data_IF_365694658745
#
_entry.id   IF_365694658745
#
_cell.length_a   1.000
_cell.length_b   1.000
_cell.length_c   1.000
_cell.angle_alpha   90.00
_cell.angle_beta   90.00
_cell.angle_gamma   90.00
#
_symmetry.space_group_name_H-M   'P 1'
#
loop_
_entity.id
_entity.type
_entity.pdbx_description
1 polymer ?
#
# COMPACT_ATOMS: atom_id res chain seq x y z
N UNK A 1 4.51 7.02 24.67
CA UNK A 1 4.73 5.93 23.31
C UNK A 1 3.29 5.16 22.69
N UNK A 2 2.63 5.15 21.53
CA UNK A 2 1.81 4.21 21.10
C UNK A 2 1.81 3.19 20.46
N UNK A 3 1.04 2.49 20.51
CA UNK A 3 1.15 1.00 19.58
C UNK A 3 1.08 1.46 17.76
N UNK A 4 1.89 0.94 16.87
CA UNK A 4 1.31 1.25 15.78
C UNK A 4 -0.02 1.23 15.07
N UNK A 5 -0.25 0.07 16.02
CA UNK A 5 -2.15 -0.29 15.62
C UNK A 5 -3.17 1.11 16.13
N UNK A 6 -2.76 1.61 17.29
CA UNK A 6 -3.86 2.69 18.07
C UNK A 6 -3.14 4.08 16.95
N UNK A 7 -1.98 3.88 16.66
CA UNK A 7 -1.94 5.11 15.45
C UNK A 7 -2.26 5.08 14.17
N UNK A 8 -2.63 3.78 14.15
CA UNK A 8 -3.50 3.56 12.74
C UNK A 8 -4.92 4.22 13.12
N UNK A 9 -5.61 3.84 14.19
CA UNK A 9 -7.02 3.94 14.51
C UNK A 9 -7.05 5.76 14.58
N UNK A 10 -6.03 6.08 15.24
CA UNK A 10 -6.35 7.54 15.64
C UNK A 10 -6.24 8.37 14.26
N UNK A 11 -5.26 7.99 12.97
CA UNK A 11 -5.32 8.56 11.76
C UNK A 11 -6.34 8.56 10.72
N UNK A 12 -7.17 7.37 10.95
CA UNK A 12 -8.38 7.06 10.21
C UNK A 12 -9.10 7.53 11.28
N UNK A 13 -9.68 7.72 12.12
CA UNK A 13 -10.18 8.96 12.68
C UNK A 13 -10.29 9.89 12.50
N UNK A 14 -9.29 10.41 12.22
CA UNK A 14 -8.74 11.81 12.10
C UNK A 14 -9.04 12.54 10.76
N UNK A 15 -8.54 11.35 9.59
CA UNK A 15 -8.79 11.96 8.30
C UNK A 15 -10.35 11.76 7.86
N UNK A 16 -11.11 10.61 8.94
CA UNK A 16 -12.81 10.58 8.54
C UNK A 16 -13.39 12.46 9.35
N UNK A 17 -12.94 12.98 10.40
CA UNK A 17 -13.35 13.39 11.24
C UNK A 17 -13.38 15.09 10.29
N UNK A 18 -12.45 15.23 9.45
CA UNK A 18 -11.97 16.24 8.78
C UNK A 18 -12.24 15.89 7.61
N UNK A 19 -12.69 15.31 6.86
CA UNK A 19 -13.19 15.40 5.65
C UNK A 19 -11.85 15.03 4.44
N UNK A 20 -10.65 14.35 5.12
CA UNK A 20 -9.57 14.37 4.40
C UNK A 20 -9.88 13.17 3.58
N UNK A 21 -8.79 13.34 2.01
CA UNK A 21 -8.57 12.44 1.11
C UNK A 21 -7.00 11.58 1.38
N UNK A 22 -6.79 10.46 1.30
CA UNK A 22 -5.54 9.98 1.25
C UNK A 22 -4.39 10.97 0.30
N UNK A 23 -4.91 11.30 -1.31
CA UNK A 23 -4.30 12.34 -1.56
C UNK A 23 -3.98 13.60 -1.14
N UNK A 24 -5.09 13.98 -0.30
CA UNK A 24 -4.33 15.53 0.32
C UNK A 24 -3.31 15.27 1.23
N UNK A 25 -3.46 13.75 1.78
CA UNK A 25 -2.37 13.84 2.95
C UNK A 25 -1.05 13.22 2.17
N UNK A 26 -1.42 13.04 1.39
CA UNK A 26 -0.13 12.21 0.20
C UNK A 26 0.49 13.55 -0.05
N UNK A 27 0.18 14.46 -0.41
CA UNK A 27 0.23 15.78 -1.22
C UNK A 27 1.11 16.74 -0.05
N UNK A 28 0.76 16.35 1.28
CA UNK A 28 1.56 17.41 2.50
C UNK A 28 2.59 16.23 2.62
N UNK A 29 2.59 15.27 2.80
CA UNK A 29 4.01 14.20 2.86
C UNK A 29 4.86 14.61 1.59
N UNK A 30 4.47 14.34 0.67
CA UNK A 30 5.07 14.58 -0.65
C UNK A 30 5.68 13.56 -1.01
N UNK A 31 5.08 12.18 -1.15
CA UNK A 31 5.33 11.25 -1.68
C UNK A 31 4.19 10.54 -2.10
N UNK A 32 4.18 9.68 -2.93
CA UNK A 32 3.02 8.90 -3.60
C UNK A 32 1.88 8.42 -2.87
N UNK A 33 0.79 8.64 -3.53
CA UNK A 33 -0.52 8.00 -2.20
C UNK A 33 -0.42 6.50 -1.95
N UNK A 34 -0.35 5.71 -2.89
CA UNK A 34 -0.06 4.69 -2.32
C UNK A 34 0.58 4.03 -1.25
N UNK A 35 1.61 4.73 -1.35
CA UNK A 35 3.00 4.85 -0.52
C UNK A 35 2.80 5.23 1.04
N UNK A 36 1.99 6.67 0.74
CA UNK A 36 1.46 7.11 2.06
C UNK A 36 0.65 6.53 3.22
N UNK A 37 -0.64 5.88 1.49
CA UNK A 37 -1.60 5.22 2.56
C UNK A 37 -1.12 3.85 3.14
N UNK A 38 -0.32 3.38 2.56
CA UNK A 38 0.32 1.92 2.96
C UNK A 38 1.32 2.27 4.45
N UNK A 39 1.72 3.23 4.68
CA UNK A 39 2.66 3.63 5.56
C UNK A 39 1.48 4.24 6.71
N UNK A 40 0.88 4.91 6.47
CA UNK A 40 -0.92 5.28 7.54
C UNK A 40 -1.35 4.09 8.00
N UNK A 41 -1.59 2.94 7.28
CA UNK A 41 -2.06 1.80 7.05
C UNK A 41 -1.17 0.53 8.32
N UNK A 42 0.12 1.25 8.53
CA UNK A 42 0.91 0.41 9.30
C UNK A 42 1.76 -0.36 8.63
N UNK A 43 2.00 -0.46 7.43
CA UNK A 43 2.74 -1.22 6.44
C UNK A 43 3.76 -0.54 6.05
N UNK A 44 4.49 0.76 5.98
CA UNK A 44 5.55 1.12 6.30
C UNK A 44 6.33 2.45 6.89
N UNK A 45 7.51 2.75 6.64
CA UNK A 45 8.40 3.79 7.86
C UNK A 45 7.94 4.86 7.46
N UNK A 46 7.72 6.05 7.85
CA UNK A 46 8.44 7.14 7.54
C UNK A 46 9.48 7.74 8.30
N UNK A 47 10.16 9.04 7.36
CA UNK A 47 10.77 9.65 8.03
C UNK A 47 10.33 10.40 9.21
N UNK A 48 11.28 11.32 9.90
CA UNK A 48 10.91 12.26 10.51
C UNK A 48 10.15 13.23 10.27
N UNK A 49 10.82 13.81 8.73
CA UNK A 49 9.64 14.71 8.46
C UNK A 49 8.59 14.24 7.65
N UNK A 50 8.08 13.47 7.02
CA UNK A 50 7.13 12.66 6.41
C UNK A 50 5.75 12.30 7.75
N UNK A 51 6.42 11.51 8.82
CA UNK A 51 5.37 11.35 9.65
C UNK A 51 5.43 13.07 10.79
N UNK A 52 5.79 14.12 10.54
CA UNK A 52 5.70 15.21 11.08
C UNK A 52 4.86 15.40 9.94
N UNK A 53 5.03 15.66 9.11
CA UNK A 53 3.76 16.74 7.91
C UNK A 53 2.49 16.03 7.89
N UNK A 54 2.68 14.13 8.12
CA UNK A 54 1.27 13.68 7.79
C UNK A 54 0.36 13.95 8.85
N UNK A 55 1.11 14.12 10.60
CA UNK A 55 0.38 14.44 11.73
C UNK A 55 -0.21 15.91 11.99
N UNK A 56 0.71 16.85 11.10
CA UNK A 56 -0.04 18.31 11.39
C UNK A 56 -1.03 18.43 10.45
N UNK A 57 -1.20 17.81 8.95
CA UNK A 57 -2.63 18.00 8.14
C UNK A 57 -3.48 17.22 9.03
N UNK A 58 -3.26 16.15 10.27
CA UNK A 58 -4.17 15.50 10.72
C UNK A 58 -4.95 16.27 12.07
N UNK A 59 -3.42 17.05 12.35
CA UNK A 59 -4.08 17.38 13.38
C UNK A 59 -3.90 16.51 15.22
N UNK A 60 -2.87 15.83 14.60
CA UNK A 60 -2.44 14.89 15.92
C UNK A 60 -0.94 15.08 16.46
N UNK A 61 -0.59 14.57 17.44
CA UNK A 61 0.13 14.90 18.16
C UNK A 61 0.99 13.93 17.94
N UNK A 62 2.64 14.42 18.48
CA UNK A 62 3.92 13.92 18.34
C UNK A 62 4.07 11.97 18.54
N UNK A 63 3.11 12.02 19.50
CA UNK A 63 3.46 10.14 19.99
C UNK A 63 2.79 9.41 18.39
N UNK A 64 1.57 10.45 17.64
CA UNK A 64 1.79 9.66 16.67
C UNK A 64 2.64 9.78 15.35
N UNK A 65 3.36 10.46 15.42
CA UNK A 65 4.42 10.60 14.10
C UNK A 65 5.77 9.73 15.01
N UNK A 66 5.81 9.74 15.96
CA UNK A 66 7.12 8.45 16.93
C UNK A 66 6.72 7.45 16.16
N UNK A 67 5.34 6.86 16.38
CA UNK A 67 4.81 5.36 16.02
C UNK A 67 4.71 5.42 14.27
N UNK A 68 4.95 6.51 13.51
CA UNK A 68 5.07 6.38 11.95
C UNK A 68 6.45 6.16 11.56
N UNK A 69 7.41 6.16 12.63
CA UNK A 69 8.74 6.24 12.34
C UNK A 69 8.91 4.58 12.44
N UNK A 70 8.68 4.27 13.70
CA UNK A 70 8.56 2.76 13.80
C UNK A 70 8.92 1.58 12.70
N UNK A 71 9.73 0.72 12.72
CA UNK A 71 9.57 -0.20 11.75
C UNK A 71 8.40 -1.12 12.33
N UNK A 72 7.32 -1.49 11.45
CA UNK A 72 6.28 -2.25 11.67
C UNK A 72 6.54 -3.61 11.33
N UNK A 73 5.48 -4.71 12.01
CA UNK A 73 5.34 -5.84 11.71
C UNK A 73 4.05 -5.98 10.23
N UNK A 74 5.02 -6.48 8.96
CA UNK A 74 4.72 -5.95 7.46
C UNK A 74 3.49 -7.54 7.40
N UNK A 75 2.28 -7.45 6.54
CA UNK A 75 0.98 -8.21 7.09
C UNK A 75 -0.27 -7.72 7.69
N UNK A 76 -0.93 -7.09 7.05
CA UNK A 76 -2.15 -6.55 7.93
C UNK A 76 -3.43 -7.66 7.96
N UNK A 77 -3.76 -8.45 7.04
CA UNK A 77 -4.83 -9.88 6.82
C UNK A 77 -5.04 -10.92 8.19
N UNK A 78 -5.70 -11.04 8.57
CA UNK A 78 -5.45 -12.00 10.02
C UNK A 78 -5.64 -13.50 9.42
N UNK A 79 -5.76 -13.41 8.13
CA UNK A 79 -6.02 -14.92 7.22
C UNK A 79 -5.43 -14.61 5.71
N UNK A 80 -4.85 -16.47 5.41
CA UNK A 80 -4.37 -16.17 4.07
C UNK A 80 -5.12 -16.07 3.43
N UNK A 81 -6.53 -16.63 3.27
CA UNK A 81 -7.54 -16.27 2.30
C UNK A 81 -8.43 -15.31 3.24
N UNK A 82 -8.80 -13.90 2.04
CA UNK A 82 -9.07 -12.66 2.78
C UNK A 82 -10.47 -12.74 2.89
N UNK A 83 -11.19 -12.33 3.57
CA UNK A 83 -12.81 -12.11 3.63
C UNK A 83 -13.31 -11.42 2.97
N UNK A 84 -13.24 -10.05 3.39
CA UNK A 84 -13.39 -8.93 2.59
C UNK A 84 -13.59 -9.13 1.23
N UNK A 85 -14.91 -8.78 0.26
CA UNK A 85 -15.29 -9.07 -0.65
C UNK A 85 -14.44 -8.34 -1.96
N UNK A 86 -14.03 -6.99 -1.60
CA UNK A 86 -13.16 -6.31 -2.17
C UNK A 86 -11.44 -6.98 -2.00
N UNK A 87 -11.17 -7.18 -1.19
CA UNK A 87 -10.19 -7.77 -1.01
C UNK A 87 -9.59 -9.12 -1.74
N UNK A 88 -10.94 -10.07 -1.66
CA UNK A 88 -10.78 -11.21 -2.29
C UNK A 88 -10.70 -11.47 -3.60
N UNK A 89 -11.58 -10.24 -4.36
CA UNK A 89 -11.25 -10.13 -5.85
C UNK A 89 -9.93 -10.46 -5.95
N UNK A 90 -8.64 -9.32 -5.60
CA UNK A 90 -7.36 -9.53 -6.25
C UNK A 90 -7.36 -10.91 -5.61
N UNK A 91 -7.50 -11.91 -4.76
CA UNK A 91 -7.04 -12.96 -4.25
C UNK A 91 -7.67 -13.98 -5.35
N UNK A 92 -8.39 -13.74 -5.50
CA UNK A 92 -9.34 -14.52 -6.74
C UNK A 92 -8.42 -14.22 -8.63
N UNK A 93 -8.28 -12.86 -8.66
CA UNK A 93 -7.62 -12.56 -9.77
C UNK A 93 -6.08 -13.58 -9.60
N UNK A 94 -5.32 -13.40 -8.43
CA UNK A 94 -4.19 -14.36 -8.87
C UNK A 94 -4.69 -16.04 -8.89
N UNK A 95 -5.59 -16.54 -8.13
CA UNK A 95 -5.73 -18.12 -8.20
C UNK A 95 -5.81 -18.10 -9.73
N UNK A 96 -6.90 -17.34 -10.47
CA UNK A 96 -7.58 -17.44 -11.31
C UNK A 96 -5.78 -17.23 -12.76
N UNK A 97 -5.45 -16.17 -12.72
CA UNK A 97 -4.41 -16.12 -13.39
C UNK A 97 -3.38 -15.95 -12.98
N UNK A 98 -2.73 -16.75 -11.76
CA UNK A 98 -1.54 -16.64 -11.64
C UNK A 98 -0.34 -17.23 -12.53
N UNK A 99 -1.12 -18.59 -13.11
CA UNK A 99 -0.36 -19.63 -13.27
C UNK A 99 -0.34 -18.79 -15.10
N UNK A 100 -0.90 -18.27 -15.72
CA UNK A 100 -0.95 -17.09 -16.75
C UNK A 100 0.14 -16.13 -16.22
N UNK A 101 -0.01 -15.21 -15.34
CA UNK A 101 0.89 -14.40 -15.29
C UNK A 101 2.48 -14.82 -15.47
N UNK A 102 2.84 -15.83 -14.48
CA UNK A 102 3.90 -16.77 -14.50
C UNK A 102 4.21 -17.32 -15.88
N UNK A 103 3.45 -17.39 -16.52
CA UNK A 103 4.57 -18.44 -17.86
C UNK A 103 4.39 -17.14 -18.77
N UNK A 104 3.74 -15.89 -18.88
CA UNK A 104 3.88 -14.76 -20.06
C UNK A 104 5.54 -13.90 -19.16
N UNK A 105 5.58 -13.84 -17.57
CA UNK A 105 6.50 -13.42 -17.39
C UNK A 105 8.06 -14.09 -17.36
N UNK A 106 7.88 -15.98 -17.86
CA UNK A 106 8.89 -16.44 -17.86
C UNK A 106 9.29 -16.69 -19.47
N UNK A 107 8.17 -16.60 -20.25
CA UNK A 107 8.61 -16.25 -21.59
C UNK A 107 9.53 -14.78 -21.57
N UNK A 108 8.91 -14.09 -21.70
CA UNK A 108 9.75 -12.35 -21.50
C UNK A 108 11.01 -12.45 -20.86
N UNK A 109 11.48 -12.59 -19.94
CA UNK A 109 12.41 -12.84 -18.80
C UNK A 109 13.19 -13.54 -18.88
N UNK A 110 12.49 -15.00 -18.86
CA UNK A 110 13.44 -16.28 -18.04
C UNK A 110 13.09 -16.53 -16.66
N UNK A 111 13.83 -17.30 -15.93
CA UNK A 111 13.78 -17.92 -14.43
C UNK A 111 13.92 -17.17 -13.67
N UNK A 112 12.99 -16.48 -12.53
CA UNK A 112 13.00 -15.37 -11.99
C UNK A 112 12.00 -15.34 -11.26
N UNK A 113 11.86 -13.93 -10.27
CA UNK A 113 10.53 -13.36 -9.53
C UNK A 113 10.64 -11.62 -10.43
N UNK A 114 9.03 -11.32 -9.89
CA UNK A 114 9.04 -9.44 -10.05
C UNK A 114 9.33 -9.44 -8.18
N UNK A 115 10.36 -8.52 -8.04
CA UNK A 115 10.47 -7.90 -6.61
C UNK A 115 9.24 -7.29 -6.38
N UNK A 116 8.51 -7.31 -5.27
CA UNK A 116 7.88 -6.54 -4.15
C UNK A 116 8.50 -5.94 -3.21
N UNK A 117 9.53 -5.32 -3.15
CA UNK A 117 11.02 -4.75 -2.45
C UNK A 117 11.23 -3.53 -3.61
N UNK A 118 11.74 -3.94 -4.50
CA UNK A 118 11.88 -2.81 -5.81
C UNK A 118 10.94 -2.69 -6.67
N UNK A 119 9.47 -2.05 -6.11
CA UNK A 119 8.17 -2.53 -6.34
C UNK A 119 7.24 -0.60 -6.58
N UNK A 120 6.64 -0.51 -7.50
CA UNK A 120 5.54 0.69 -7.36
C UNK A 120 4.14 0.15 -7.60
N UNK A 121 3.60 0.59 -6.79
CA UNK A 121 1.96 0.45 -7.16
C UNK A 121 1.16 1.68 -8.12
N UNK A 122 0.37 1.70 -8.60
CA UNK A 122 -0.56 2.79 -8.87
C UNK A 122 -2.15 2.41 -8.84
N UNK A 123 -2.63 2.50 -8.37
CA UNK A 123 -4.38 2.53 -8.37
C UNK A 123 -5.11 4.09 -8.80
N UNK A 124 -6.08 3.88 -10.08
CA UNK A 124 -6.00 5.02 -10.31
C UNK A 124 -8.24 4.32 -11.12
N UNK A 125 -8.60 5.67 -10.89
CA UNK A 125 -10.30 5.59 -11.56
C UNK A 125 -10.30 5.84 -13.21
N UNK A 126 -10.43 4.57 -14.25
CA UNK A 126 -10.61 5.29 -15.25
C UNK A 126 -12.42 5.29 -15.36
N UNK A 127 -12.63 6.38 -15.98
CA UNK A 127 -13.96 6.64 -16.13
C UNK A 127 -14.46 6.16 -17.77
N UNK A 128 -15.43 5.55 -17.48
CA UNK A 128 -16.57 4.13 -18.63
C UNK A 128 -17.58 4.40 -18.38
N UNK A 129 -18.33 5.16 -19.67
CA UNK A 129 -20.14 5.38 -20.06
C UNK A 129 -20.59 4.03 -19.42
N UNK A 130 -19.99 3.08 -19.59
CA UNK A 130 -20.84 1.73 -19.02
C UNK A 130 -21.03 1.26 -17.52
N UNK A 131 -20.03 2.42 -16.76
CA UNK A 131 -19.67 2.33 -15.44
C UNK A 131 -17.98 1.99 -15.45
N UNK A 132 -17.72 3.22 -14.53
CA UNK A 132 -16.49 3.53 -13.88
C UNK A 132 -15.23 2.31 -13.66
N UNK A 133 -13.99 2.30 -13.93
CA UNK A 133 -13.58 0.88 -14.12
C UNK A 133 -12.11 1.79 -12.72
N UNK A 134 -11.93 0.73 -12.63
CA UNK A 134 -10.52 0.67 -11.46
C UNK A 134 -9.34 -0.07 -11.60
N UNK A 135 -8.63 0.88 -11.99
CA UNK A 135 -7.16 0.47 -12.98
C UNK A 135 -6.32 0.39 -11.80
N UNK A 136 -5.22 -0.86 -11.49
CA UNK A 136 -3.99 -0.87 -10.52
C UNK A 136 -2.80 -1.79 -11.59
N UNK A 137 -1.96 -1.11 -10.84
CA UNK A 137 -0.55 -1.20 -11.95
C UNK A 137 0.37 -1.85 -11.04
N UNK A 138 0.95 -2.86 -10.95
CA UNK A 138 2.17 -3.20 -10.29
C UNK A 138 3.25 -3.36 -11.50
N UNK A 139 4.10 -2.58 -10.69
CA UNK A 139 5.71 -2.23 -11.37
C UNK A 139 6.40 -2.71 -10.61
N UNK A 140 7.27 -3.92 -10.70
CA UNK A 140 8.21 -4.53 -10.13
C UNK A 140 9.42 -4.51 -11.17
N UNK A 141 10.59 -4.80 -10.27
CA UNK A 141 12.23 -4.95 -10.74
C UNK A 141 11.87 -6.38 -11.16
N UNK A 142 12.17 -7.10 -12.12
CA UNK A 142 12.73 -8.63 -12.71
C UNK A 142 14.16 -8.90 -11.54
N UNK A 143 13.95 -10.36 -11.05
CA UNK A 143 15.29 -10.79 -10.18
C UNK A 143 14.91 -12.26 -10.83
N UNK A 144 16.24 -12.29 -11.52
CA UNK A 144 16.36 -13.58 -12.09
C UNK A 144 17.17 -14.53 -11.18
N UNK A 145 16.82 -15.75 -10.76
CA UNK A 145 17.27 -16.95 -10.05
C UNK A 145 18.78 -16.69 -10.50
N UNK A 146 19.31 -17.49 -9.49
CA UNK A 146 21.11 -17.42 -9.91
C UNK A 146 21.11 -19.09 -10.00
N UNK A 147 22.25 -19.03 -10.62
CA UNK A 147 23.04 -19.91 -10.93
C UNK A 147 24.11 -20.25 -9.89
N UNK A 148 24.12 -21.26 -9.32
CA UNK A 148 25.67 -21.45 -8.53
C UNK A 148 26.25 -22.82 -8.47
#
# INVERSE_FOLDING_TARGET
MIARAEATEQILAAKQAKGLTFETIAEAVGRHKVWVTAALMGQATMSGEEAHAAVQVLGLGPEVADALQQIPMKGSLDSDVPVDPLIYRFHEITQVYGTTIKALIHEMFGDGIMSAIDFEMYIRKEEDPKGDRVVVTYNGKFLPYKKW
#
